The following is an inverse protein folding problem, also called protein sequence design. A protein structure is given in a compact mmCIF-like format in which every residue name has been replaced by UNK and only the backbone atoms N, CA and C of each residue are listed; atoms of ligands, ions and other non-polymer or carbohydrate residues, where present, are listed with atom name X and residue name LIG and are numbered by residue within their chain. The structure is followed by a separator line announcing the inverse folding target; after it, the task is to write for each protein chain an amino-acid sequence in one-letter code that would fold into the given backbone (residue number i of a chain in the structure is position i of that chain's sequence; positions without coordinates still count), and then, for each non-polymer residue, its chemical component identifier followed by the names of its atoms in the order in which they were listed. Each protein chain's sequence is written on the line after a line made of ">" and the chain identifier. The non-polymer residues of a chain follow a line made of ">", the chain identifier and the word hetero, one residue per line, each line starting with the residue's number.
data_IF_873333842863
#
_entry.id   IF_873333842863
#
_cell.length_a   1.000
_cell.length_b   1.000
_cell.length_c   1.000
_cell.angle_alpha   90.00
_cell.angle_beta   90.00
_cell.angle_gamma   90.00
#
_symmetry.space_group_name_H-M   'P 1'
#
loop_
_entity.id
_entity.type
_entity.pdbx_description
1 polymer ?
#
# COMPACT_ATOMS: atom_id res chain seq x y z
N UNK A 1 -3.66 -13.21 -15.68
CA UNK A 1 -3.25 -12.90 -14.45
C UNK A 1 -2.39 -11.42 -14.55
N UNK A 2 -2.98 -10.27 -14.11
CA UNK A 2 -1.94 -9.02 -14.30
C UNK A 2 -1.84 -8.61 -12.52
N UNK A 3 -1.68 -9.16 -11.78
CA UNK A 3 -1.36 -8.99 -10.46
C UNK A 3 -0.07 -8.27 -10.59
N UNK A 4 0.29 -7.33 -10.49
CA UNK A 4 1.62 -6.35 -10.11
C UNK A 4 2.09 -6.03 -9.00
N UNK A 5 2.81 -6.39 -8.33
CA UNK A 5 3.77 -6.48 -6.98
C UNK A 5 4.65 -5.33 -6.49
N UNK A 6 4.72 -4.35 -5.61
CA UNK A 6 5.63 -3.61 -6.10
C UNK A 6 6.27 -3.19 -4.62
N UNK A 7 7.50 -2.93 -4.64
CA UNK A 7 7.07 -2.56 -3.22
C UNK A 7 7.87 -0.86 -2.65
N UNK A 8 7.08 -0.22 -1.85
CA UNK A 8 7.25 1.67 -1.25
C UNK A 8 7.69 1.59 -0.71
N UNK A 9 8.55 2.31 0.39
CA UNK A 9 9.27 2.82 1.32
C UNK A 9 8.98 3.91 1.55
N UNK A 10 8.71 4.48 2.88
CA UNK A 10 8.08 5.32 3.24
C UNK A 10 8.33 5.53 4.56
N UNK A 11 8.77 6.15 5.18
CA UNK A 11 9.14 6.33 6.83
C UNK A 11 10.02 5.37 7.27
N UNK A 12 11.42 4.59 6.71
CA UNK A 12 11.79 3.77 7.09
C UNK A 12 10.46 2.34 7.05
N UNK A 13 9.61 2.49 6.45
CA UNK A 13 9.01 0.90 6.59
C UNK A 13 8.54 0.72 5.04
N UNK A 14 8.60 -0.43 5.10
CA UNK A 14 8.31 -1.28 3.70
C UNK A 14 6.81 -1.68 3.42
N UNK A 15 6.11 -1.23 2.43
CA UNK A 15 4.53 -1.13 2.02
C UNK A 15 5.10 -2.34 1.05
N UNK A 16 4.23 -3.33 0.92
CA UNK A 16 4.04 -4.27 -0.70
C UNK A 16 2.81 -3.65 -1.03
N UNK A 17 2.58 -3.28 -2.28
CA UNK A 17 1.72 -2.57 -2.97
C UNK A 17 0.91 -4.02 -3.63
N UNK A 18 -0.20 -3.89 -4.08
CA UNK A 18 -0.68 -4.93 -4.84
C UNK A 18 -1.61 -4.72 -5.55
N UNK A 19 -1.97 -4.46 -7.16
CA UNK A 19 -2.51 -3.70 -7.80
C UNK A 19 -3.45 -4.99 -8.33
N UNK A 20 -4.88 -4.53 -8.14
CA UNK A 20 -5.89 -5.78 -8.51
C UNK A 20 -6.78 -4.82 -8.92
N UNK A 21 -7.76 -5.54 -9.57
CA UNK A 21 -9.06 -5.28 -10.37
C UNK A 21 -10.19 -4.70 -9.24
N UNK A 22 -9.67 -3.64 -8.69
CA UNK A 22 -10.51 -3.35 -7.56
C UNK A 22 -11.17 -1.82 -7.64
N UNK A 23 -12.37 -1.38 -6.77
CA UNK A 23 -12.54 -0.33 -6.69
C UNK A 23 -12.12 0.81 -5.66
N UNK A 24 -11.51 0.23 -4.59
CA UNK A 24 -11.11 1.41 -3.52
C UNK A 24 -9.81 0.34 -3.11
N UNK A 25 -9.22 1.34 -2.36
CA UNK A 25 -7.48 1.05 -1.86
C UNK A 25 -7.89 0.09 -0.40
N UNK A 26 -7.11 -0.23 -0.25
CA UNK A 26 -7.21 -1.22 1.12
C UNK A 26 -5.67 -1.31 1.74
N UNK A 27 -5.75 -0.94 3.09
CA UNK A 27 -4.41 -1.31 3.59
C UNK A 27 -4.24 -2.65 4.88
N UNK A 28 -3.76 -3.08 4.41
CA UNK A 28 -3.35 -4.28 5.97
C UNK A 28 -2.30 -4.24 6.57
N UNK A 29 -2.53 -4.14 7.82
CA UNK A 29 -1.23 -4.36 8.61
C UNK A 29 -0.62 -6.08 9.33
N UNK A 30 0.09 -6.94 9.22
CA UNK A 30 0.14 -7.64 9.48
C UNK A 30 1.18 -8.04 10.71
N UNK A 31 0.86 -8.34 11.72
CA UNK A 31 1.61 -8.93 12.87
C UNK A 31 2.55 -9.95 12.57
N UNK A 32 3.47 -10.40 13.16
CA UNK A 32 3.63 -9.39 14.37
C UNK A 32 5.10 -8.31 14.12
N UNK A 33 5.65 -8.64 12.73
CA UNK A 33 6.19 -7.67 11.77
C UNK A 33 5.98 -6.48 11.79
N UNK A 34 4.67 -6.06 11.58
CA UNK A 34 4.18 -4.95 11.19
C UNK A 34 3.78 -5.02 10.19
N UNK A 35 4.42 -5.94 8.85
CA UNK A 35 4.67 -5.86 7.82
C UNK A 35 2.96 -5.00 6.86
N UNK A 36 3.10 -4.49 6.12
CA UNK A 36 2.24 -3.58 5.68
C UNK A 36 1.67 -3.87 4.39
N UNK A 37 0.50 -4.31 3.87
CA UNK A 37 0.02 -4.25 2.41
C UNK A 37 -1.07 -2.83 1.79
N UNK A 38 -0.66 -2.58 0.51
CA UNK A 38 -1.51 -2.02 0.42
C UNK A 38 -1.73 -2.72 -0.92
N UNK A 39 -3.46 -2.71 -1.08
CA UNK A 39 -4.32 -3.27 -2.24
C UNK A 39 -5.10 -1.72 -3.23
N UNK A 40 -4.43 -1.91 -4.23
CA UNK A 40 -4.99 -0.31 -4.84
C UNK A 40 -5.67 -1.54 -6.15
N UNK A 41 -6.62 -0.11 -6.67
CA UNK A 41 -6.96 -0.49 -8.26
C UNK A 41 -5.88 -0.01 -9.35
N UNK A 42 -6.14 -0.60 -10.36
CA UNK A 42 -5.34 -1.12 -11.18
C UNK A 42 -4.52 0.43 -11.77
N UNK A 43 -5.38 1.89 -12.09
CA UNK A 43 -4.97 2.23 -12.74
C UNK A 43 -4.68 3.58 -11.49
N UNK A 44 -4.32 3.51 -10.05
CA UNK A 44 -3.87 4.36 -9.30
C UNK A 44 -2.62 5.03 -9.70
N UNK A 45 -2.77 6.00 -9.69
CA UNK A 45 -1.22 6.47 -10.06
C UNK A 45 -0.02 6.29 -8.89
N UNK A 46 0.90 5.96 -8.93
CA UNK A 46 1.98 5.92 -7.92
C UNK A 46 1.98 7.19 -6.93
N UNK A 47 1.74 8.20 -7.43
CA UNK A 47 1.66 9.47 -6.37
C UNK A 47 0.74 9.44 -5.50
N UNK A 48 -0.72 8.96 -5.61
CA UNK A 48 -1.55 8.64 -5.23
C UNK A 48 -1.39 7.57 -4.51
N UNK A 49 -0.74 6.50 -4.40
CA UNK A 49 -0.35 5.42 -3.68
C UNK A 49 0.59 5.94 -2.76
N UNK A 50 1.12 6.23 -2.69
CA UNK A 50 2.57 7.40 -1.77
C UNK A 50 2.11 7.83 -0.71
N UNK A 51 0.68 9.10 -1.16
CA UNK A 51 0.12 9.73 -0.93
C UNK A 51 -0.10 9.59 0.63
N UNK A 52 -1.21 8.21 0.05
CA UNK A 52 -2.25 7.45 0.70
C UNK A 52 -1.32 6.76 2.11
N UNK A 53 -0.41 6.01 1.89
CA UNK A 53 0.64 5.30 2.24
C UNK A 53 1.12 6.45 3.77
N UNK A 54 1.48 7.64 3.54
CA UNK A 54 1.94 8.60 4.19
C UNK A 54 1.07 8.85 5.04
N UNK A 55 -0.26 8.95 4.68
CA UNK A 55 -1.68 9.55 5.32
C UNK A 55 -1.41 8.20 6.57
N UNK A 56 -1.68 7.46 6.19
CA UNK A 56 -1.87 6.00 6.88
C UNK A 56 -1.24 6.01 8.09
N UNK A 57 0.05 5.80 7.55
CA UNK A 57 1.22 5.60 8.43
C UNK A 57 1.66 7.01 9.58
N UNK A 58 1.07 7.93 9.29
CA UNK A 58 0.73 8.93 10.14
C UNK A 58 -0.07 8.70 11.51
N UNK A 59 -1.22 7.65 11.17
CA UNK A 59 -2.43 7.36 11.62
C UNK A 59 -1.97 6.29 12.51
N UNK A 60 -1.50 5.13 12.24
CA UNK A 60 -0.55 4.09 12.71
C UNK A 60 0.28 4.39 13.86
N UNK A 61 0.80 5.44 13.76
CA UNK A 61 1.83 5.70 14.89
C UNK A 61 0.96 6.16 15.94
#
# INVERSE_FOLDING_TARGET
>A
MNTKEETLEVANVSIDIVRKDIKNMHLAVYPPHGRIRLSAPDKTDPEVLRLFAISKLGWIK
#
